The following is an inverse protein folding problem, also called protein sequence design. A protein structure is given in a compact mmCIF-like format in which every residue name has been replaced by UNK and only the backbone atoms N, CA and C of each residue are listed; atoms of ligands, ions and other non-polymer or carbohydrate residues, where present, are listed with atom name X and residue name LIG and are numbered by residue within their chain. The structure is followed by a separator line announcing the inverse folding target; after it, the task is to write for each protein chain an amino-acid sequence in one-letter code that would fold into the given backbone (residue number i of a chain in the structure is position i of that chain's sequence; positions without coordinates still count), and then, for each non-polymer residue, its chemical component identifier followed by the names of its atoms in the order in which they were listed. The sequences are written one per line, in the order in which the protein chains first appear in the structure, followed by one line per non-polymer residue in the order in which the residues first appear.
data_IF_675092875761
#
_entry.id   IF_675092875761
#
_cell.length_a   1.000
_cell.length_b   1.000
_cell.length_c   1.000
_cell.angle_alpha   90.00
_cell.angle_beta   90.00
_cell.angle_gamma   90.00
#
_symmetry.space_group_name_H-M   'P 1'
#
loop_
_entity.id
_entity.type
_entity.pdbx_description
1 polymer ?
#
# COMPACT_ATOMS: atom_id res chain seq x y z
N UNK A 1 7.73 8.35 -1.36
CA UNK A 1 7.90 7.49 -0.61
C UNK A 1 8.28 8.14 1.08
N UNK A 2 8.03 6.90 1.92
CA UNK A 2 8.22 7.47 3.00
C UNK A 2 10.13 8.04 3.21
N UNK A 3 9.96 8.59 3.56
CA UNK A 3 11.28 9.16 4.03
C UNK A 3 12.29 8.17 4.98
N UNK A 4 10.77 8.46 5.67
CA UNK A 4 11.76 7.02 6.86
C UNK A 4 12.49 6.17 6.59
N UNK A 5 12.42 5.39 5.39
CA UNK A 5 13.31 4.13 5.17
C UNK A 5 14.66 4.57 4.95
N UNK A 6 15.18 5.93 4.79
CA UNK A 6 16.49 6.65 4.78
C UNK A 6 17.02 6.99 6.24
N UNK A 7 15.89 7.24 7.33
CA UNK A 7 16.24 7.82 8.23
C UNK A 7 17.16 7.05 9.22
N UNK A 8 17.91 7.94 10.17
CA UNK A 8 18.90 6.69 10.81
C UNK A 8 18.91 7.39 12.52
N UNK A 9 18.28 6.85 13.56
CA UNK A 9 18.04 5.51 13.80
C UNK A 9 16.80 5.31 12.50
N UNK A 10 16.86 3.89 12.33
CA UNK A 10 15.08 3.57 11.45
C UNK A 10 14.54 3.53 12.56
N UNK A 11 13.36 4.60 12.20
CA UNK A 11 12.16 4.65 12.80
C UNK A 11 10.63 4.14 12.32
N UNK A 12 9.90 3.30 13.04
CA UNK A 12 8.53 2.88 12.68
C UNK A 12 7.56 4.17 12.18
N UNK A 13 6.62 4.13 11.43
CA UNK A 13 6.00 5.47 11.11
C UNK A 13 4.29 4.96 11.10
N UNK A 14 3.88 5.18 12.21
CA UNK A 14 2.30 3.89 12.41
C UNK A 14 1.59 4.98 11.75
N UNK A 15 1.53 6.41 11.27
CA UNK A 15 0.17 7.47 11.02
C UNK A 15 -0.72 6.99 9.99
N UNK A 16 0.21 6.68 8.93
CA UNK A 16 -0.95 5.90 7.61
C UNK A 16 -1.44 4.80 8.35
N UNK A 17 -0.78 4.06 9.05
CA UNK A 17 -1.57 2.45 9.53
C UNK A 17 -2.64 2.75 10.44
N UNK A 18 -2.25 3.23 11.10
CA UNK A 18 -3.54 3.50 12.50
C UNK A 18 -4.61 4.47 11.55
N UNK A 19 -4.21 5.26 10.59
CA UNK A 19 -5.22 5.97 9.93
C UNK A 19 -5.88 5.21 9.49
N UNK A 20 -5.64 4.09 8.72
CA UNK A 20 -6.49 3.00 7.58
C UNK A 20 -7.05 2.14 8.59
N UNK A 21 -6.71 1.77 9.66
CA UNK A 21 -7.32 0.97 10.90
C UNK A 21 -8.49 1.81 11.26
N UNK A 22 -8.35 3.01 11.85
CA UNK A 22 -8.84 3.36 12.37
C UNK A 22 -10.39 3.82 11.23
N UNK A 23 -10.13 4.22 9.88
CA UNK A 23 -11.36 4.30 8.83
C UNK A 23 -11.87 2.57 8.66
N UNK A 24 -11.91 1.65 8.91
CA UNK A 24 -12.28 0.38 8.39
C UNK A 24 -12.75 0.34 9.68
N UNK A 25 -12.73 0.34 11.11
CA UNK A 25 -12.71 0.22 11.89
C UNK A 25 -14.35 0.84 12.45
N UNK A 26 -14.07 2.01 12.47
CA UNK A 26 -14.66 3.08 13.39
C UNK A 26 -16.06 3.57 12.48
N UNK A 27 -15.30 4.21 11.22
CA UNK A 27 -16.15 4.81 10.24
C UNK A 27 -16.57 3.83 9.09
N UNK A 28 -16.22 2.38 9.25
CA UNK A 28 -16.82 1.52 8.20
C UNK A 28 -16.63 2.06 6.69
N UNK A 29 -15.21 2.86 6.66
CA UNK A 29 -14.33 2.94 5.09
C UNK A 29 -14.29 2.32 4.26
N UNK A 30 -14.43 1.33 3.28
CA UNK A 30 -14.28 0.85 2.09
C UNK A 30 -13.02 0.84 1.72
N UNK A 31 -12.11 -0.05 2.10
CA UNK A 31 -10.52 0.39 1.82
C UNK A 31 -10.48 -0.60 0.56
N UNK A 32 -10.02 -0.02 -0.70
CA UNK A 32 -8.90 -0.71 -1.89
C UNK A 32 -7.55 -0.22 -1.88
N UNK A 33 -7.01 -1.24 -2.14
CA UNK A 33 -4.99 -0.89 -2.20
C UNK A 33 -4.78 -1.44 -3.40
N UNK A 34 -4.35 -0.85 -4.16
CA UNK A 34 -3.75 -1.69 -5.38
C UNK A 34 -2.11 -1.15 -5.36
N UNK A 35 -1.20 -2.01 -4.76
CA UNK A 35 0.46 -1.87 -5.10
C UNK A 35 1.08 -2.55 -5.89
N UNK A 36 2.52 -1.86 -6.45
CA UNK A 36 3.15 -2.57 -7.20
C UNK A 36 4.49 -3.43 -6.44
N UNK A 37 4.21 -4.63 -6.54
CA UNK A 37 5.46 -5.56 -6.05
C UNK A 37 6.62 -5.90 -7.05
N UNK A 38 7.44 -5.00 -7.53
CA UNK A 38 8.10 -6.03 -8.53
C UNK A 38 9.37 -6.60 -7.84
N UNK A 39 10.03 -6.68 -8.76
CA UNK A 39 11.81 -7.00 -8.40
C UNK A 39 12.66 -6.10 -7.68
N UNK A 40 12.60 -4.95 -7.25
CA UNK A 40 12.85 -3.87 -6.90
C UNK A 40 12.74 -3.42 -5.91
N UNK A 41 11.01 -4.04 -5.31
CA UNK A 41 10.47 -3.69 -4.45
C UNK A 41 11.10 -4.36 -2.83
N UNK A 42 10.90 -3.68 -1.80
CA UNK A 42 11.58 -4.10 -0.32
C UNK A 42 10.69 -4.87 0.12
N UNK A 43 10.64 -6.10 0.27
CA UNK A 43 9.95 -7.28 0.74
C UNK A 43 9.68 -7.19 2.37
N UNK A 44 10.65 -6.22 3.15
CA UNK A 44 9.70 -6.03 4.02
C UNK A 44 8.39 -5.49 4.52
N UNK A 45 7.75 -5.18 3.37
CA UNK A 45 6.57 -4.35 3.79
C UNK A 45 5.65 -5.15 3.74
N UNK A 46 5.60 -6.88 2.96
CA UNK A 46 4.78 -7.26 2.74
C UNK A 46 4.00 -7.64 4.04
N UNK A 47 4.73 -8.43 5.01
CA UNK A 47 4.02 -8.61 6.52
C UNK A 47 2.65 -7.15 6.84
N UNK A 48 3.30 -6.02 6.54
CA UNK A 48 2.23 -5.09 7.16
C UNK A 48 1.88 -5.00 5.93
N UNK A 49 1.23 -4.93 4.22
CA UNK A 49 0.05 -5.70 3.93
C UNK A 49 -0.51 -6.87 4.03
N UNK A 50 0.41 -7.39 4.89
CA UNK A 50 -0.79 -8.92 4.85
C UNK A 50 -1.72 -8.63 6.53
N UNK A 51 -1.04 -7.80 7.02
CA UNK A 51 -1.44 -7.11 8.97
C UNK A 51 -2.77 -6.46 8.08
N UNK A 52 -2.63 -5.93 7.06
CA UNK A 52 -3.76 -5.09 6.79
C UNK A 52 -4.83 -5.88 6.04
N UNK A 53 -4.57 -6.80 4.98
CA UNK A 53 -5.27 -7.56 4.75
C UNK A 53 -6.14 -8.54 5.64
N UNK A 54 -5.40 -9.16 6.74
CA UNK A 54 -5.93 -9.99 7.36
C UNK A 54 -7.23 -8.83 8.60
N UNK A 55 -7.43 -8.38 8.45
CA UNK A 55 -8.26 -7.60 9.05
C UNK A 55 -10.29 -7.66 8.46
N UNK A 56 -10.33 -7.57 6.37
CA UNK A 56 -11.13 -7.53 6.62
C UNK A 56 -11.82 -8.81 7.32
N UNK A 57 -13.55 -8.58 7.19
CA UNK A 57 -13.80 -8.92 8.23
C UNK A 57 -16.04 -8.42 7.64
N UNK A 58 -16.34 -9.16 6.42
CA UNK A 58 -17.70 -8.96 5.87
C UNK A 58 -18.95 -9.15 7.51
N UNK A 59 -18.56 -10.04 8.28
CA UNK A 59 -19.43 -9.86 9.52
C UNK A 59 -19.75 -9.13 9.97
N UNK A 60 -17.94 -8.23 10.27
CA UNK A 60 -17.80 -7.11 11.15
C UNK A 60 -18.43 -5.99 10.62
N UNK A 61 -18.73 -5.94 9.31
CA UNK A 61 -19.12 -4.70 8.36
C UNK A 61 -17.16 -3.64 8.08
N UNK A 62 -16.35 -4.54 7.80
CA UNK A 62 -14.96 -4.50 7.89
C UNK A 62 -14.73 -4.87 6.39
N UNK A 63 -14.21 -4.00 5.74
CA UNK A 63 -13.47 -3.90 4.23
C UNK A 63 -12.48 -3.30 3.54
N UNK A 64 -11.53 -4.39 3.26
CA UNK A 64 -10.23 -4.03 3.29
C UNK A 64 -9.97 -5.27 2.09
N UNK A 65 -9.52 -4.20 1.02
CA UNK A 65 -9.22 -5.27 -0.18
C UNK A 65 -7.53 -4.63 -0.19
N UNK A 66 -6.78 -5.82 -0.23
CA UNK A 66 -5.53 -5.60 -1.09
C UNK A 66 -4.93 -6.24 -2.00
N UNK A 67 -4.83 -5.82 -3.18
CA UNK A 67 -4.00 -6.48 -4.22
C UNK A 67 -2.57 -6.06 -5.04
N UNK A 68 -2.09 -7.13 -4.70
CA UNK A 68 -0.65 -6.84 -5.15
C UNK A 68 -0.32 -7.12 -6.71
N UNK A 69 0.08 -6.29 -7.25
CA UNK A 69 0.62 -6.28 -8.87
C UNK A 69 2.11 -6.29 -9.35
N UNK A 70 2.52 -6.96 -10.62
CA UNK A 70 3.58 -6.78 -10.99
C UNK A 70 3.62 -6.12 -12.33
N UNK A 71 4.06 -5.33 -13.15
CA UNK A 71 4.36 -5.05 -14.08
C UNK A 71 5.16 -6.03 -15.06
N UNK A 72 4.71 -6.22 -16.16
CA UNK A 72 4.81 -7.69 -17.20
C UNK A 72 6.54 -7.30 -17.46
N UNK A 73 7.53 -8.07 -17.38
CA UNK A 73 8.77 -7.82 -18.50
C UNK A 73 8.65 -8.90 -19.86
N UNK A 74 8.43 -8.05 -20.67
CA UNK A 74 8.15 -8.25 -22.25
C UNK A 74 9.88 -8.35 -22.44
N UNK A 75 9.78 -8.19 -24.00
CA UNK A 75 11.33 -8.07 -24.60
C UNK A 75 12.55 -7.49 -24.26
N UNK A 76 12.19 -6.06 -22.98
CA UNK A 76 12.96 -5.34 -22.23
C UNK A 76 13.05 -5.52 -20.89
N UNK A 77 14.03 -6.97 -20.71
CA UNK A 77 14.52 -7.40 -19.42
C UNK A 77 15.46 -6.48 -18.53
N UNK A 78 16.05 -5.84 -18.87
CA UNK A 78 17.27 -5.06 -18.60
C UNK A 78 17.29 -3.75 -17.87
N UNK A 79 15.99 -2.71 -18.21
CA UNK A 79 16.25 -1.00 -18.12
C UNK A 79 15.86 -1.30 -15.98
N UNK A 80 16.87 -0.75 -15.42
CA UNK A 80 16.54 -1.32 -13.62
C UNK A 80 15.51 0.00 -13.62
N UNK A 81 14.84 -0.59 -12.18
CA UNK A 81 13.75 0.03 -11.66
C UNK A 81 13.15 0.98 -12.89
N UNK A 82 12.64 0.45 -13.60
CA UNK A 82 11.45 0.17 -15.21
C UNK A 82 10.32 0.13 -14.96
N UNK A 83 10.14 -1.17 -13.80
CA UNK A 83 8.88 -1.73 -13.87
C UNK A 83 8.28 -1.81 -12.61
N UNK A 84 8.34 -0.58 -11.83
CA UNK A 84 7.88 0.13 -10.68
C UNK A 84 6.44 1.25 -11.04
N UNK A 85 5.71 0.65 -10.07
CA UNK A 85 4.41 2.26 -10.38
C UNK A 85 5.01 3.21 -9.09
N UNK A 86 5.57 3.95 -10.30
CA UNK A 86 5.51 5.64 -8.54
C UNK A 86 4.32 6.37 -8.68
N UNK A 87 3.14 5.70 -8.41
CA UNK A 87 1.94 6.71 -8.33
C UNK A 87 1.81 6.51 -6.99
N UNK A 88 1.58 8.02 -6.80
CA UNK A 88 0.90 8.16 -5.46
C UNK A 88 -0.25 8.84 -5.23
N UNK A 89 -1.36 8.34 -5.07
CA UNK A 89 -2.98 8.85 -5.07
C UNK A 89 -3.65 8.17 -4.05
N UNK A 90 -4.64 9.15 -3.85
CA UNK A 90 -5.46 8.29 -3.10
C UNK A 90 -6.34 9.04 -3.46
N UNK A 91 -7.36 8.44 -3.49
CA UNK A 91 -8.89 8.94 -4.11
C UNK A 91 -10.21 8.70 -2.90
N UNK A 92 -11.02 9.55 -2.51
CA UNK A 92 -12.07 9.54 -1.69
C UNK A 92 -13.38 9.71 -2.72
N UNK A 93 -14.68 10.02 -1.72
CA UNK A 93 -15.50 10.42 -2.23
C UNK A 93 -15.93 12.06 -2.33
N UNK A 94 -15.04 12.54 -1.91
CA UNK A 94 -15.07 14.20 -1.91
C UNK A 94 -13.84 14.62 -3.17
N UNK A 95 -12.33 13.71 -2.47
CA UNK A 95 -11.25 14.49 -3.19
C UNK A 95 -10.28 13.41 -3.88
N UNK A 96 -9.43 14.10 -4.62
CA UNK A 96 -7.63 12.98 -5.00
C UNK A 96 -6.93 13.70 -4.74
N UNK A 97 -6.12 12.80 -4.04
CA UNK A 97 -4.83 13.49 -4.04
C UNK A 97 -3.90 12.62 -4.55
N UNK A 98 -2.78 13.44 -5.77
CA UNK A 98 -1.84 13.14 -6.44
C UNK A 98 -0.67 13.60 -6.39
N UNK A 99 0.54 13.36 -6.01
CA UNK A 99 1.86 13.71 -6.02
C UNK A 99 2.92 12.16 -6.07
#
# INVERSE_FOLDING_TARGET
FPTTRFEKPRRYWPFIDDAIRMAAFERKVKIRMLISCGQDSDPAMLPFLQSLAAMDSPPQDISIQIKVFIVPVENQSDIPYSRVNHNKYMVTDKVAYIG
#
